data_IF_800821153484
#
_entry.id   IF_800821153484
#
_cell.length_a   1.000
_cell.length_b   1.000
_cell.length_c   1.000
_cell.angle_alpha   90.00
_cell.angle_beta   90.00
_cell.angle_gamma   90.00
#
_symmetry.space_group_name_H-M   'P 1'
#
loop_
_entity.id
_entity.type
_entity.pdbx_description
1 polymer ?
#
# COMPACT_ATOMS: atom_id res chain seq x y z
N UNK A 1 52.92 7.78 -35.03
CA UNK A 1 51.68 7.95 -34.20
C UNK A 1 51.71 6.45 -33.41
N UNK A 2 52.93 6.16 -31.94
CA UNK A 2 52.23 6.24 -30.81
C UNK A 2 51.18 6.44 -30.29
N UNK A 3 50.87 5.41 -29.28
CA UNK A 3 50.25 5.48 -28.15
C UNK A 3 49.30 4.53 -27.74
N UNK A 4 49.39 3.50 -26.49
CA UNK A 4 49.08 2.67 -25.69
C UNK A 4 49.10 1.42 -26.32
N UNK A 5 50.64 0.74 -25.62
CA UNK A 5 50.45 -0.49 -24.86
C UNK A 5 51.72 0.47 -23.54
N UNK A 6 51.43 -0.44 -22.60
CA UNK A 6 51.93 -0.46 -21.29
C UNK A 6 51.18 1.01 -20.35
N UNK A 7 50.05 -0.09 -19.55
CA UNK A 7 50.50 0.01 -18.02
C UNK A 7 49.79 -1.31 -17.64
N UNK A 8 50.55 -2.37 -17.36
CA UNK A 8 49.47 -4.06 -17.78
C UNK A 8 50.75 -4.77 -17.04
N UNK A 9 51.80 -4.50 -16.23
CA UNK A 9 52.68 -5.35 -15.79
C UNK A 9 53.41 -4.70 -14.19
N UNK A 10 52.90 -4.81 -13.25
CA UNK A 10 53.35 -4.66 -11.51
C UNK A 10 52.33 -5.78 -11.06
N UNK A 11 52.25 -7.13 -10.96
CA UNK A 11 52.67 -7.40 -9.66
C UNK A 11 52.29 -9.06 -9.98
N UNK A 12 53.18 -10.30 -9.78
CA UNK A 12 53.28 -11.23 -9.89
C UNK A 12 53.62 -12.18 -11.14
N UNK A 13 55.28 -12.40 -11.05
CA UNK A 13 55.69 -13.56 -11.74
C UNK A 13 55.50 -15.03 -10.78
N UNK A 14 56.06 -15.84 -11.58
CA UNK A 14 55.57 -17.67 -11.36
C UNK A 14 54.25 -18.17 -11.75
N UNK A 15 54.61 -18.63 -12.95
CA UNK A 15 54.97 -19.83 -13.06
C UNK A 15 53.98 -21.69 -12.91
N UNK A 16 53.45 -22.21 -14.05
CA UNK A 16 53.38 -23.26 -14.38
C UNK A 16 51.86 -23.86 -13.87
N UNK A 17 51.22 -24.30 -15.02
CA UNK A 17 50.83 -25.04 -15.18
C UNK A 17 49.91 -26.13 -14.09
N UNK A 18 48.70 -26.17 -13.11
CA UNK A 18 48.69 -27.82 -12.48
C UNK A 18 47.24 -27.74 -13.36
N UNK A 19 46.81 -28.60 -13.97
CA UNK A 19 44.96 -28.79 -13.66
C UNK A 19 44.65 -29.00 -12.10
N UNK A 20 43.74 -28.72 -11.89
CA UNK A 20 43.05 -28.76 -10.44
C UNK A 20 41.88 -29.64 -10.81
N UNK A 21 41.98 -30.74 -10.75
CA UNK A 21 41.17 -31.87 -10.55
C UNK A 21 40.68 -31.54 -9.65
N UNK A 22 39.13 -31.61 -9.41
CA UNK A 22 38.24 -31.79 -8.55
C UNK A 22 38.29 -31.19 -7.18
N UNK A 23 37.86 -29.63 -7.25
CA UNK A 23 37.14 -29.02 -5.35
C UNK A 23 36.07 -29.58 -5.33
N UNK A 24 36.26 -30.38 -3.55
CA UNK A 24 35.02 -30.63 -3.37
C UNK A 24 33.88 -29.62 -2.87
N UNK A 25 32.72 -29.39 -3.06
CA UNK A 25 31.95 -28.46 -2.94
C UNK A 25 31.52 -28.24 -1.38
N UNK A 26 32.03 -28.25 -0.55
CA UNK A 26 32.11 -28.28 0.72
C UNK A 26 32.27 -26.80 1.47
N UNK A 27 32.93 -25.81 1.12
CA UNK A 27 33.69 -24.59 1.58
C UNK A 27 32.66 -23.21 1.81
N UNK A 28 31.33 -22.98 1.64
CA UNK A 28 30.10 -21.75 1.33
C UNK A 28 29.03 -22.32 1.89
N UNK A 29 29.08 -22.38 3.31
CA UNK A 29 28.19 -21.98 4.05
C UNK A 29 28.51 -21.63 5.73
N UNK A 30 29.85 -20.94 6.08
CA UNK A 30 29.38 -20.38 7.78
C UNK A 30 28.50 -19.17 7.47
N UNK A 31 27.05 -19.82 7.62
CA UNK A 31 26.39 -19.15 7.79
C UNK A 31 26.31 -18.49 8.95
N UNK A 32 26.07 -16.50 9.09
CA UNK A 32 26.91 -16.33 10.58
C UNK A 32 25.75 -16.74 11.60
N UNK A 33 26.00 -17.67 12.33
CA UNK A 33 24.85 -18.24 13.42
C UNK A 33 24.83 -17.27 13.98
N UNK A 34 23.42 -16.13 13.97
CA UNK A 34 22.65 -15.26 14.57
C UNK A 34 22.50 -16.13 15.73
N UNK A 35 23.08 -15.73 16.82
CA UNK A 35 23.27 -16.33 18.62
C UNK A 35 21.54 -16.17 18.43
N UNK A 36 20.97 -16.92 19.42
CA UNK A 36 19.91 -16.75 19.70
C UNK A 36 19.66 -15.34 20.93
N UNK A 37 20.39 -15.17 21.16
CA UNK A 37 20.51 -13.52 21.92
C UNK A 37 20.27 -12.47 20.83
N UNK A 38 21.17 -12.26 19.53
CA UNK A 38 20.92 -11.83 18.74
C UNK A 38 19.66 -11.65 18.15
N UNK A 39 18.42 -12.65 17.78
CA UNK A 39 17.90 -12.43 17.30
C UNK A 39 16.60 -12.12 18.71
N UNK A 40 16.92 -12.62 19.51
CA UNK A 40 15.79 -12.20 20.75
C UNK A 40 16.14 -10.50 20.60
N UNK A 41 17.14 -9.88 20.97
CA UNK A 41 17.70 -8.66 20.71
C UNK A 41 17.22 -7.72 19.38
N UNK A 42 16.90 -8.01 18.11
CA UNK A 42 16.45 -7.54 17.35
C UNK A 42 14.66 -7.75 17.30
N UNK A 43 14.04 -8.86 18.29
CA UNK A 43 12.93 -8.64 18.46
C UNK A 43 12.30 -7.87 19.51
N UNK A 44 13.13 -8.12 20.32
CA UNK A 44 13.05 -6.93 21.56
C UNK A 44 12.94 -5.14 21.70
N UNK A 45 14.09 -5.05 20.43
CA UNK A 45 14.39 -4.11 19.77
C UNK A 45 13.07 -3.65 18.65
N UNK A 46 12.53 -4.31 18.32
CA UNK A 46 11.22 -4.18 17.16
C UNK A 46 10.00 -4.37 17.86
N UNK A 47 10.38 -4.92 19.29
CA UNK A 47 8.84 -4.71 20.23
C UNK A 47 9.14 -3.31 21.07
N UNK A 48 10.26 -2.87 21.17
CA UNK A 48 10.64 -1.40 22.09
C UNK A 48 9.98 0.04 21.24
N UNK A 49 10.54 0.08 19.62
CA UNK A 49 9.81 0.61 19.19
C UNK A 49 9.09 1.47 19.13
N UNK A 50 7.91 1.01 20.03
CA UNK A 50 6.63 1.35 20.26
C UNK A 50 6.93 2.92 20.81
N UNK A 51 6.68 3.81 19.84
CA UNK A 51 6.87 5.40 20.77
C UNK A 51 5.68 5.84 21.73
N UNK A 52 6.37 6.16 22.61
CA UNK A 52 5.79 6.62 23.95
C UNK A 52 4.88 7.82 23.32
N UNK A 53 3.50 7.47 23.32
CA UNK A 53 2.42 8.53 23.34
C UNK A 53 2.10 9.39 24.27
N UNK A 54 3.28 9.72 25.25
CA UNK A 54 2.66 10.68 26.28
C UNK A 54 2.39 11.64 26.15
N UNK A 55 1.38 12.82 26.04
CA UNK A 55 0.65 13.75 25.59
C UNK A 55 0.34 14.14 24.16
N UNK A 56 -0.37 13.42 23.80
CA UNK A 56 -1.13 13.72 22.04
C UNK A 56 -2.73 13.67 23.20
N UNK A 57 -3.31 14.79 22.83
CA UNK A 57 -4.73 15.21 23.46
C UNK A 57 -5.49 13.74 22.55
N UNK A 58 -6.38 13.21 22.84
CA UNK A 58 -7.38 11.88 22.46
C UNK A 58 -7.78 12.53 21.33
N UNK A 59 -7.25 12.16 19.82
CA UNK A 59 -7.74 13.14 18.73
C UNK A 59 -9.99 12.42 18.88
N UNK A 60 -10.02 13.47 18.74
CA UNK A 60 -11.76 13.47 18.75
C UNK A 60 -12.13 12.39 17.34
N UNK A 61 -13.09 11.16 17.44
CA UNK A 61 -14.05 11.00 16.89
C UNK A 61 -15.38 10.81 16.73
N UNK A 62 -16.09 11.21 15.22
CA UNK A 62 -17.42 11.00 14.87
C UNK A 62 -17.82 10.00 15.48
N UNK A 63 -19.54 10.57 15.94
CA UNK A 63 -19.74 9.84 16.70
C UNK A 63 -21.75 10.18 16.18
N UNK A 64 -22.16 9.41 15.42
CA UNK A 64 -23.75 9.53 14.91
C UNK A 64 -23.53 10.54 14.11
N UNK A 65 -22.80 10.25 12.75
CA UNK A 65 -21.92 11.87 12.08
C UNK A 65 -22.05 13.16 12.73
N UNK A 66 -21.45 13.46 13.93
CA UNK A 66 -21.45 14.59 13.91
C UNK A 66 -19.79 14.38 14.79
N UNK A 67 -18.68 15.23 14.03
CA UNK A 67 -17.17 15.60 14.98
C UNK A 67 -17.29 16.51 15.11
N UNK A 68 -16.92 16.85 16.82
CA UNK A 68 -16.68 17.80 17.33
C UNK A 68 -15.19 18.61 17.50
N UNK A 69 -14.79 19.40 17.20
CA UNK A 69 -13.04 20.03 17.07
C UNK A 69 -13.40 21.56 17.64
N UNK A 70 -14.38 21.56 18.32
CA UNK A 70 -14.47 23.00 18.86
C UNK A 70 -13.45 23.42 19.86
N UNK A 71 -12.81 22.61 20.46
CA UNK A 71 -11.33 22.59 21.43
C UNK A 71 -10.15 22.49 20.64
N UNK A 72 -9.92 21.88 19.63
CA UNK A 72 -9.25 21.76 18.56
C UNK A 72 -8.58 22.94 18.09
N UNK A 73 -6.98 23.15 18.41
CA UNK A 73 -6.38 24.00 17.77
C UNK A 73 -5.23 23.23 16.64
N UNK A 74 -5.84 23.32 15.36
CA UNK A 74 -5.11 22.73 14.33
C UNK A 74 -3.43 23.26 14.09
N UNK A 75 -3.28 24.17 14.67
CA UNK A 75 -1.54 24.77 14.74
C UNK A 75 -0.88 23.87 16.02
N UNK A 76 -1.29 23.94 16.97
CA UNK A 76 -0.61 22.93 17.56
C UNK A 76 -0.67 21.60 18.13
N UNK A 77 -2.06 21.26 17.82
CA UNK A 77 -2.48 19.89 18.00
C UNK A 77 -2.04 19.10 16.51
N UNK A 78 -2.51 19.60 15.46
CA UNK A 78 -2.15 19.56 13.98
C UNK A 78 -3.08 18.99 13.08
N UNK A 79 -3.05 17.64 12.41
CA UNK A 79 -4.33 17.29 11.28
C UNK A 79 -5.24 16.54 12.26
N UNK A 80 -6.54 16.12 11.90
CA UNK A 80 -7.59 15.71 12.56
C UNK A 80 -7.93 14.61 11.21
N UNK A 81 -7.73 13.13 11.50
CA UNK A 81 -8.47 12.20 10.51
C UNK A 81 -9.75 12.44 10.86
N UNK A 82 -10.83 12.31 10.14
CA UNK A 82 -12.14 12.70 10.17
C UNK A 82 -12.84 10.92 10.20
N UNK A 83 -12.14 10.36 11.25
CA UNK A 83 -12.23 8.88 11.81
C UNK A 83 -14.25 8.61 12.41
N UNK A 84 -14.73 7.64 12.39
CA UNK A 84 -15.72 7.04 13.13
C UNK A 84 -17.05 7.35 12.30
N UNK A 85 -17.88 7.66 12.95
CA UNK A 85 -19.27 7.04 12.37
C UNK A 85 -19.94 8.08 11.67
N UNK A 86 -19.91 7.96 10.32
CA UNK A 86 -20.72 8.74 9.14
C UNK A 86 -22.26 8.15 9.20
N UNK A 87 -22.81 9.55 8.86
CA UNK A 87 -24.23 9.13 7.98
C UNK A 87 -24.15 8.57 6.51
N UNK A 88 -25.03 7.58 6.45
CA UNK A 88 -24.93 6.72 4.70
C UNK A 88 -26.30 6.80 4.23
N UNK A 89 -26.47 7.31 3.09
CA UNK A 89 -27.71 7.52 2.56
C UNK A 89 -27.50 6.73 1.47
N UNK A 90 -27.83 5.64 1.62
CA UNK A 90 -27.83 4.49 0.25
C UNK A 90 -28.36 4.49 -1.02
N UNK A 91 -28.01 4.17 -2.39
CA UNK A 91 -28.61 4.68 -3.07
C UNK A 91 -29.61 6.19 -3.42
N UNK A 92 -29.02 7.25 -2.53
CA UNK A 92 -29.55 8.29 -2.79
C UNK A 92 -28.37 9.52 -3.12
N UNK A 93 -28.53 10.14 -4.26
CA UNK A 93 -27.59 10.99 -4.20
C UNK A 93 -27.89 12.52 -3.47
N UNK A 94 -29.54 12.80 -3.20
CA UNK A 94 -30.00 14.20 -2.82
C UNK A 94 -30.61 13.44 -1.51
N UNK A 95 -29.80 13.00 -0.48
CA UNK A 95 -31.03 12.46 0.96
C UNK A 95 -31.74 13.80 1.70
N UNK A 96 -32.85 13.46 1.74
CA UNK A 96 -33.66 14.54 2.65
C UNK A 96 -32.97 14.63 3.42
N UNK A 97 -33.06 16.03 4.68
CA UNK A 97 -32.18 16.29 6.26
C UNK A 97 -32.79 15.87 6.97
N UNK A 98 -34.48 14.90 6.77
CA UNK A 98 -35.45 15.23 7.35
C UNK A 98 -35.66 13.43 7.21
N UNK A 99 -34.88 12.55 7.13
CA UNK A 99 -34.97 10.91 6.91
C UNK A 99 -35.45 10.64 8.42
N UNK A 100 -36.07 9.82 8.65
CA UNK A 100 -36.97 9.29 9.86
C UNK A 100 -35.56 8.30 10.50
N UNK A 101 -34.98 7.28 8.97
CA UNK A 101 -34.25 6.76 10.08
C UNK A 101 -32.86 6.95 9.02
N UNK A 102 -31.96 7.88 10.31
CA UNK A 102 -30.73 7.59 10.15
C UNK A 102 -29.60 6.62 10.18
N UNK A 103 -28.69 5.93 9.29
CA UNK A 103 -28.09 4.93 9.03
C UNK A 103 -26.89 5.79 8.86
N UNK A 104 -26.14 4.72 9.55
CA UNK A 104 -24.22 4.67 9.74
C UNK A 104 -23.34 4.15 9.38
N UNK A 105 -22.40 4.24 9.23
CA UNK A 105 -21.44 3.44 8.43
C UNK A 105 -19.99 3.97 9.36
N UNK A 106 -19.22 2.78 9.72
CA UNK A 106 -17.48 3.27 10.12
C UNK A 106 -16.81 4.27 8.85
N UNK A 107 -15.99 4.91 8.96
CA UNK A 107 -14.88 5.19 8.42
C UNK A 107 -13.63 5.42 8.70
N UNK A 108 -12.39 5.17 8.46
CA UNK A 108 -12.66 4.64 7.25
C UNK A 108 -12.90 3.23 7.35
N UNK A 109 -12.91 2.27 6.65
CA UNK A 109 -13.56 1.06 6.28
C UNK A 109 -14.65 0.81 4.90
N UNK A 110 -14.85 -0.78 5.22
CA UNK A 110 -16.00 -0.90 3.95
C UNK A 110 -17.28 -0.48 4.29
N UNK A 111 -18.15 0.05 3.67
CA UNK A 111 -19.37 0.64 4.20
C UNK A 111 -19.98 -0.98 4.00
N UNK A 112 -19.82 -1.98 3.50
CA UNK A 112 -20.55 -2.77 4.11
C UNK A 112 -20.59 -3.55 5.09
N UNK A 113 -19.45 -3.34 6.26
CA UNK A 113 -19.23 -3.74 7.41
C UNK A 113 -20.23 -3.65 8.14
N UNK A 114 -21.23 -3.11 8.31
CA UNK A 114 -22.42 -2.65 9.35
C UNK A 114 -23.08 -3.79 9.56
N UNK A 115 -23.47 -4.61 10.52
CA UNK A 115 -24.20 -5.91 10.99
C UNK A 115 -25.43 -6.72 9.74
N UNK A 116 -24.91 -6.01 8.49
CA UNK A 116 -25.80 -6.89 8.26
C UNK A 116 -25.39 -6.52 6.05
N UNK A 117 -24.85 -7.13 5.21
CA UNK A 117 -24.33 -7.07 4.28
C UNK A 117 -25.19 -6.01 3.69
N UNK A 118 -25.29 -4.98 3.88
CA UNK A 118 -26.53 -4.01 3.79
C UNK A 118 -25.72 -3.31 2.34
N UNK A 119 -24.92 -2.83 2.28
CA UNK A 119 -24.43 -1.93 1.30
C UNK A 119 -22.92 -2.92 0.00
N UNK A 120 -23.62 -3.21 -0.85
CA UNK A 120 -23.08 -4.44 -1.88
C UNK A 120 -22.21 -2.66 -2.54
N UNK A 121 -21.82 -3.52 -3.44
CA UNK A 121 -21.46 -3.00 -5.32
C UNK A 121 -22.33 -1.62 -5.66
N UNK A 122 -22.41 -0.28 -5.61
CA UNK A 122 -23.30 0.09 -5.89
C UNK A 122 -23.05 1.92 -5.58
N UNK A 123 -23.82 2.56 -5.17
CA UNK A 123 -23.81 4.32 -4.93
C UNK A 123 -24.49 5.03 -3.85
N UNK A 124 -23.96 5.57 -3.26
CA UNK A 124 -24.71 6.51 -1.81
C UNK A 124 -23.85 7.41 -1.20
N UNK A 125 -24.38 8.39 -0.46
CA UNK A 125 -23.99 9.55 -0.23
C UNK A 125 -23.33 9.46 1.29
N UNK A 126 -22.26 9.48 1.49
CA UNK A 126 -21.60 9.64 3.22
C UNK A 126 -21.58 11.31 3.55
N UNK A 127 -22.01 11.59 4.92
CA UNK A 127 -22.07 12.62 5.45
C UNK A 127 -21.55 12.84 6.44
N UNK A 128 -20.87 13.81 7.21
CA UNK A 128 -20.26 14.26 8.47
C UNK A 128 -20.53 15.94 8.65
N UNK A 129 -21.12 15.88 10.07
CA UNK A 129 -20.84 17.41 9.97
C UNK A 129 -19.89 17.76 11.47
N UNK A 130 -19.13 18.82 11.10
CA UNK A 130 -17.92 18.83 11.66
C UNK A 130 -17.90 19.77 12.42
N UNK A 131 -17.90 20.38 13.75
CA UNK A 131 -18.01 21.39 14.61
C UNK A 131 -16.95 22.37 14.34
N UNK A 132 -16.22 23.51 14.65
CA UNK A 132 -15.42 23.68 14.84
C UNK A 132 -15.38 25.03 15.69
N UNK A 133 -13.78 25.95 16.02
CA UNK A 133 -13.69 26.81 16.72
C UNK A 133 -14.40 28.31 15.79
N UNK A 134 -14.40 29.22 16.17
CA UNK A 134 -14.58 30.56 15.46
C UNK A 134 -13.12 31.17 14.93
N UNK A 135 -12.01 30.54 15.30
CA UNK A 135 -10.71 30.52 15.48
C UNK A 135 -10.34 30.14 14.13
N UNK A 136 -11.24 28.57 13.90
CA UNK A 136 -10.52 27.81 13.09
C UNK A 136 -10.75 28.40 11.53
N UNK A 137 -9.65 28.99 11.08
CA UNK A 137 -10.18 29.79 9.75
C UNK A 137 -9.13 29.00 8.80
N UNK A 138 -9.46 29.30 7.14
CA UNK A 138 -8.76 28.58 6.45
C UNK A 138 -7.74 26.71 6.02
N UNK A 139 -9.29 26.31 6.46
CA UNK A 139 -9.18 25.11 6.70
C UNK A 139 -8.75 23.73 5.18
N UNK A 140 -8.01 23.37 5.17
CA UNK A 140 -8.11 22.03 4.29
C UNK A 140 -8.41 21.11 4.30
N UNK A 141 -8.93 20.49 3.66
CA UNK A 141 -9.58 18.08 3.41
C UNK A 141 -8.38 18.13 2.31
N UNK A 142 -7.56 17.06 2.77
CA UNK A 142 -7.12 16.43 1.66
C UNK A 142 -8.24 15.03 1.96
N UNK A 143 -8.31 14.13 0.80
CA UNK A 143 -8.59 12.83 0.56
C UNK A 143 -8.40 12.04 1.03
N UNK A 144 -9.35 10.96 1.22
CA UNK A 144 -8.82 9.42 1.88
C UNK A 144 -9.09 9.13 0.62
N UNK A 145 -8.50 7.68 0.39
CA UNK A 145 -8.45 6.33 -0.59
C UNK A 145 -9.80 6.31 -0.73
N UNK A 146 -10.62 6.80 -1.14
CA UNK A 146 -12.40 6.41 -1.91
C UNK A 146 -12.13 5.55 -3.00
N UNK A 147 -12.73 4.68 -3.37
CA UNK A 147 -12.15 4.02 -4.48
C UNK A 147 -13.06 4.20 -5.40
N UNK A 148 -12.84 3.48 -6.61
CA UNK A 148 -13.66 4.26 -8.11
C UNK A 148 -13.90 5.39 -8.23
N UNK A 149 -14.93 6.06 -7.99
CA UNK A 149 -15.29 7.83 -8.45
C UNK A 149 -16.32 8.33 -7.13
N UNK A 150 -15.86 9.61 -6.75
CA UNK A 150 -16.40 10.19 -6.43
C UNK A 150 -16.31 11.86 -5.88
N UNK A 151 -17.18 12.34 -5.50
CA UNK A 151 -17.60 13.82 -5.39
C UNK A 151 -17.70 14.45 -3.73
N UNK A 152 -16.81 15.57 -3.87
CA UNK A 152 -16.72 16.22 -2.41
C UNK A 152 -17.44 17.63 -2.34
N UNK A 153 -18.59 17.63 -1.35
CA UNK A 153 -19.40 18.74 -1.06
C UNK A 153 -19.00 19.68 -0.07
N UNK A 154 -19.12 20.59 0.33
CA UNK A 154 -19.12 21.52 1.57
C UNK A 154 -20.55 22.14 1.46
N UNK A 155 -21.71 21.81 2.37
CA UNK A 155 -23.02 22.33 2.56
C UNK A 155 -23.27 22.29 0.89
N UNK A 156 -23.63 23.20 0.50
CA UNK A 156 -24.36 23.34 -1.33
C UNK A 156 -22.99 23.55 -2.60
N UNK A 157 -22.26 23.70 -1.64
CA UNK A 157 -20.89 23.51 -2.83
C UNK A 157 -20.18 22.33 -3.18
N UNK A 158 -20.05 22.22 -4.30
CA UNK A 158 -18.95 20.89 -4.99
C UNK A 158 -17.48 21.58 -4.77
N UNK A 159 -16.48 20.78 -4.22
CA UNK A 159 -15.31 21.17 -3.83
C UNK A 159 -14.46 20.41 -4.52
N UNK A 160 -14.76 19.18 -5.07
CA UNK A 160 -13.85 18.19 -5.24
C UNK A 160 -14.67 17.60 -6.42
N UNK A 161 -13.81 16.92 -7.45
CA UNK A 161 -14.51 15.89 -7.91
C UNK A 161 -13.49 14.65 -8.29
N UNK A 162 -13.56 13.28 -8.09
CA UNK A 162 -12.85 12.08 -8.69
C UNK A 162 -13.09 11.57 -9.48
N UNK A 163 -12.95 11.11 -10.93
CA UNK A 163 -14.03 10.29 -11.93
C UNK A 163 -14.97 11.19 -12.41
N UNK A 164 -15.83 10.39 -12.76
CA UNK A 164 -17.28 10.48 -12.90
C UNK A 164 -17.68 9.31 -12.28
N UNK A 165 -19.08 9.86 -11.28
CA UNK A 165 -20.34 9.53 -10.11
C UNK A 165 -20.71 8.72 -11.63
N UNK A 166 -21.61 7.91 -11.48
CA UNK A 166 -22.44 6.92 -12.09
C UNK A 166 -23.51 6.35 -11.11
N UNK A 167 -24.36 5.65 -12.01
CA UNK A 167 -25.71 4.75 -10.71
C UNK A 167 -25.40 2.84 -11.35
N UNK A 168 -24.55 3.04 -12.24
CA UNK A 168 -24.29 1.44 -12.57
C UNK A 168 -22.92 1.60 -13.73
N UNK A 169 -22.21 0.27 -13.57
CA UNK A 169 -20.92 0.19 -14.36
C UNK A 169 -20.85 1.00 -15.68
N UNK A 170 -21.46 1.44 -16.67
CA UNK A 170 -21.56 2.14 -17.71
C UNK A 170 -21.59 3.15 -17.67
N UNK A 171 -22.26 3.56 -16.56
CA UNK A 171 -21.89 5.55 -16.03
C UNK A 171 -21.17 5.94 -15.43
N UNK A 172 -20.51 4.98 -14.46
CA UNK A 172 -18.97 4.91 -13.99
C UNK A 172 -17.67 5.21 -14.46
N UNK A 173 -16.77 6.40 -14.23
CA UNK A 173 -15.59 6.40 -14.79
C UNK A 173 -14.37 6.54 -13.31
N UNK A 174 -14.24 5.33 -13.02
CA UNK A 174 -13.01 5.43 -11.54
C UNK A 174 -12.38 6.06 -11.68
N UNK A 175 -11.69 6.55 -11.02
CA UNK A 175 -10.51 7.83 -10.77
C UNK A 175 -9.80 7.46 -8.79
N UNK A 176 -8.92 7.64 -9.07
CA UNK A 176 -8.26 7.16 -7.60
C UNK A 176 -7.47 8.20 -6.94
N UNK A 177 -8.05 9.77 -7.41
CA UNK A 177 -7.20 10.82 -6.77
C UNK A 177 -6.47 10.90 -5.28
N UNK A 178 -5.55 11.36 -4.84
CA UNK A 178 -5.86 12.19 -3.42
C UNK A 178 -4.86 13.50 -3.87
N UNK A 179 -6.12 14.63 -3.23
CA UNK A 179 -5.60 15.88 -3.56
C UNK A 179 -6.30 16.85 -1.98
N UNK A 180 -5.50 18.07 -1.91
CA UNK A 180 -6.08 18.60 -1.04
C UNK A 180 -6.77 19.62 -1.71
N UNK A 181 -7.84 20.44 -1.04
CA UNK A 181 -8.59 20.98 -1.58
C UNK A 181 -8.54 22.00 -0.23
N UNK A 182 -9.05 23.49 -0.90
CA UNK A 182 -9.81 24.30 0.52
C UNK A 182 -10.60 23.84 1.03
N UNK A 183 -11.56 24.28 2.00
CA UNK A 183 -12.57 24.39 2.94
C UNK A 183 -13.04 25.86 2.03
N UNK A 184 -14.69 25.86 2.39
CA UNK A 184 -15.53 26.94 2.12
C UNK A 184 -15.07 27.46 3.52
N UNK A 185 -14.92 29.23 4.09
CA UNK A 185 -15.44 29.20 5.80
C UNK A 185 -16.68 28.67 5.79
N UNK A 186 -16.11 27.98 7.30
CA UNK A 186 -17.90 27.44 8.53
C UNK A 186 -18.78 28.59 7.81
N UNK A 187 -19.46 28.40 8.08
CA UNK A 187 -20.87 28.94 8.38
C UNK A 187 -21.29 28.81 9.89
N UNK A 188 -21.27 29.67 10.88
CA UNK A 188 -22.05 29.02 12.03
C UNK A 188 -21.13 28.08 12.81
N UNK A 189 -19.88 28.42 12.43
CA UNK A 189 -19.13 27.46 13.09
C UNK A 189 -19.12 25.44 12.53
N UNK A 190 -19.99 25.31 11.67
CA UNK A 190 -20.28 24.00 11.42
C UNK A 190 -19.41 23.81 9.67
N UNK A 191 -19.28 23.23 9.56
CA UNK A 191 -18.69 22.23 8.16
C UNK A 191 -19.52 20.94 7.86
N UNK A 192 -20.65 21.11 6.84
CA UNK A 192 -21.01 19.94 6.61
C UNK A 192 -20.59 19.55 5.33
N UNK A 193 -19.48 18.26 5.24
CA UNK A 193 -18.93 17.56 4.55
C UNK A 193 -19.85 16.41 3.81
N UNK A 194 -20.52 16.50 2.55
CA UNK A 194 -20.73 15.26 1.96
C UNK A 194 -19.85 14.68 1.03
N UNK A 195 -19.48 13.69 0.94
CA UNK A 195 -19.24 12.68 -0.03
C UNK A 195 -19.85 11.71 -0.76
N UNK A 196 -20.19 12.08 -2.26
CA UNK A 196 -21.36 11.34 -2.82
C UNK A 196 -20.26 10.16 -3.78
N UNK A 197 -20.27 8.95 -3.63
CA UNK A 197 -19.70 7.78 -4.07
C UNK A 197 -20.27 6.71 -5.15
N UNK A 198 -19.65 6.39 -6.12
CA UNK A 198 -19.89 5.56 -6.76
C UNK A 198 -18.95 4.29 -7.11
N UNK A 199 -19.41 3.31 -6.53
CA UNK A 199 -18.52 1.77 -6.41
C UNK A 199 -18.64 0.82 -7.41
N UNK A 200 -18.40 0.57 -8.84
CA UNK A 200 -18.60 -0.05 -9.83
C UNK A 200 -17.83 -0.94 -10.24
N UNK A 201 -16.59 -0.39 -10.36
CA UNK A 201 -15.10 -1.00 -10.56
C UNK A 201 -14.80 -1.94 -9.59
N UNK A 202 -14.69 -1.98 -8.60
CA UNK A 202 -14.34 -2.69 -7.83
C UNK A 202 -14.82 -3.54 -6.44
N UNK A 203 -14.28 -4.40 -6.47
CA UNK A 203 -15.47 -5.08 -5.04
C UNK A 203 -15.55 -4.79 -3.67
N UNK A 204 -14.50 -4.07 -3.09
CA UNK A 204 -14.68 -3.28 -1.95
C UNK A 204 -15.29 -1.45 -1.89
N UNK A 205 -15.94 -1.44 -1.52
CA UNK A 205 -16.88 0.17 -1.86
C UNK A 205 -16.48 0.73 -0.51
N UNK A 206 -16.36 2.31 -0.69
CA UNK A 206 -16.18 2.86 0.58
C UNK A 206 -14.96 3.83 0.83
N UNK A 207 -14.62 4.22 1.54
CA UNK A 207 -13.34 5.70 1.63
C UNK A 207 -12.94 4.67 3.14
N UNK A 208 -11.45 3.92 1.98
CA UNK A 208 -10.33 3.04 2.32
C UNK A 208 -9.48 3.22 3.27
N UNK A 209 -8.97 5.07 3.42
CA UNK A 209 -8.04 5.65 4.33
C UNK A 209 -9.21 6.86 4.74
N UNK A 210 -8.70 7.23 6.20
CA UNK A 210 -9.16 8.61 6.27
C UNK A 210 -9.30 9.93 5.34
N UNK A 211 -9.92 10.43 5.69
CA UNK A 211 -9.92 11.83 5.13
C UNK A 211 -9.23 12.88 6.48
N UNK A 212 -8.61 14.00 5.82
CA UNK A 212 -7.35 14.74 7.07
C UNK A 212 -7.91 16.05 6.57
N UNK A 213 -8.65 16.66 7.57
CA UNK A 213 -8.42 17.94 7.98
C UNK A 213 -7.60 18.58 8.57
N UNK A 214 -7.30 19.87 8.13
CA UNK A 214 -5.95 20.75 8.76
C UNK A 214 -5.79 21.56 7.89
N UNK A 215 -4.97 22.52 8.47
CA UNK A 215 -4.13 23.73 8.16
C UNK A 215 -2.98 23.56 6.49
N UNK A 216 -3.42 24.08 5.89
CA UNK A 216 -2.55 23.80 4.42
C UNK A 216 -0.81 23.44 4.77
N UNK A 217 -0.39 24.23 6.13
CA UNK A 217 0.67 24.01 6.39
C UNK A 217 1.38 22.49 6.61
N UNK A 218 0.12 22.71 7.47
CA UNK A 218 0.29 20.80 8.64
C UNK A 218 -0.04 19.92 7.47
N UNK A 219 -1.18 19.70 6.35
CA UNK A 219 -1.49 18.65 5.93
C UNK A 219 0.04 18.56 4.25
N UNK A 220 0.43 19.85 4.37
CA UNK A 220 1.64 19.92 3.26
C UNK A 220 2.91 19.15 4.13
N UNK A 221 3.08 19.26 5.05
CA UNK A 221 4.17 18.72 6.16
C UNK A 221 4.06 17.40 6.23
N UNK A 222 2.67 16.80 6.23
CA UNK A 222 2.48 15.60 7.17
C UNK A 222 2.68 14.90 5.08
N UNK A 223 2.34 15.34 4.23
CA UNK A 223 2.48 14.66 2.91
C UNK A 223 3.63 14.80 2.82
N UNK A 224 4.97 15.76 2.89
CA UNK A 224 5.94 16.18 2.07
C UNK A 224 6.85 15.04 3.54
N UNK A 225 6.71 14.42 4.72
CA UNK A 225 6.95 13.36 5.54
C UNK A 225 6.53 12.13 5.15
N UNK A 226 5.51 11.58 4.07
CA UNK A 226 5.11 10.45 3.92
C UNK A 226 5.75 10.28 2.39
N UNK A 227 5.70 11.47 1.61
CA UNK A 227 6.32 10.96 0.07
C UNK A 227 7.68 10.71 0.45
N UNK A 228 8.55 11.38 1.25
CA UNK A 228 9.93 11.32 1.55
C UNK A 228 10.35 9.79 2.23
N UNK A 229 9.53 9.27 3.23
CA UNK A 229 9.57 7.69 3.24
C UNK A 229 9.48 7.36 2.35
N UNK A 230 8.79 7.14 1.37
CA UNK A 230 8.08 6.55 0.65
C UNK A 230 9.58 6.51 -0.57
N UNK A 231 9.82 7.59 -0.62
CA UNK A 231 11.38 7.99 -1.58
C UNK A 231 12.23 7.27 -1.08
N UNK A 232 12.73 7.14 0.23
CA UNK A 232 13.88 6.80 0.80
C UNK A 232 13.40 5.17 0.61
N UNK A 233 12.09 4.69 0.86
CA UNK A 233 12.38 3.48 0.87
C UNK A 233 12.55 2.30 -0.53
N UNK A 234 11.89 3.22 -1.61
CA UNK A 234 12.35 3.29 -3.38
C UNK A 234 13.43 3.42 -3.59
N UNK A 235 14.36 4.55 -3.15
CA UNK A 235 15.75 4.23 -3.34
C UNK A 235 16.64 2.82 -3.02
N UNK A 236 15.99 3.04 -1.51
CA UNK A 236 17.22 1.60 -1.17
C UNK A 236 17.03 0.19 -1.67
N UNK A 237 15.53 0.34 -1.88
CA UNK A 237 15.30 -1.08 -2.62
C UNK A 237 16.32 -1.32 -4.14
N UNK A 238 15.65 -0.01 -4.68
CA UNK A 238 16.54 0.13 -6.04
C UNK A 238 17.89 0.10 -5.97
N UNK A 239 18.81 0.70 -5.12
CA UNK A 239 20.16 0.41 -4.91
C UNK A 239 20.49 -1.10 -4.02
N UNK A 240 19.56 -1.74 -3.03
CA UNK A 240 19.93 -3.36 -3.44
C UNK A 240 20.05 -4.16 -4.44
N UNK A 241 18.99 -3.80 -5.48
CA UNK A 241 18.23 -4.04 -6.64
C UNK A 241 19.71 -4.11 -8.02
N UNK A 242 20.22 -3.29 -7.54
CA UNK A 242 20.99 -3.02 -9.10
C UNK A 242 22.52 -3.68 -8.02
N UNK A 243 22.36 -3.41 -6.44
CA UNK A 243 24.15 -3.89 -6.54
C UNK A 243 23.63 -5.56 -6.13
N UNK A 244 22.45 -6.48 -5.70
CA UNK A 244 22.50 -7.70 -6.23
C UNK A 244 22.89 -8.19 -7.52
N UNK A 245 22.34 -7.30 -8.87
CA UNK A 245 22.08 -7.33 -10.55
C UNK A 245 23.63 -7.37 -11.04
N UNK A 246 24.65 -6.56 -9.88
CA UNK A 246 25.93 -6.29 -10.42
C UNK A 246 26.48 -7.79 -9.67
N UNK A 247 26.12 -7.98 -8.88
CA UNK A 247 27.34 -9.40 -8.29
C UNK A 247 26.44 -10.76 -8.76
N UNK A 248 25.05 -10.73 -9.64
CA UNK A 248 25.24 -11.87 -10.53
C UNK A 248 25.84 -11.66 -11.58
N UNK A 249 26.36 -10.44 -12.35
CA UNK A 249 26.71 -10.33 -13.48
C UNK A 249 28.35 -11.31 -13.24
N UNK A 250 29.22 -10.42 -11.83
CA UNK A 250 30.03 -11.19 -12.09
C UNK A 250 30.23 -13.02 -11.45
N UNK A 251 28.99 -13.25 -10.61
CA UNK A 251 28.94 -14.45 -9.76
C UNK A 251 27.86 -15.49 -10.59
N UNK A 252 27.76 -15.05 -12.10
CA UNK A 252 26.42 -15.99 -12.92
C UNK A 252 26.12 -17.07 -12.62
N UNK A 253 26.83 -18.24 -11.54
CA UNK A 253 26.62 -19.39 -11.21
C UNK A 253 25.25 -19.18 -9.98
N UNK A 254 25.67 -18.36 -9.33
CA UNK A 254 25.20 -17.99 -7.83
C UNK A 254 23.70 -16.79 -8.23
N UNK A 255 22.77 -17.66 -8.26
CA UNK A 255 21.17 -17.51 -8.74
C UNK A 255 20.51 -16.72 -8.02
N UNK A 256 21.20 -16.93 -6.35
CA UNK A 256 20.49 -15.86 -5.27
C UNK A 256 20.48 -14.77 -5.50
N UNK A 257 21.85 -14.08 -6.20
CA UNK A 257 21.58 -12.84 -6.21
C UNK A 257 20.59 -12.28 -7.42
N UNK A 258 20.24 -12.86 -8.37
CA UNK A 258 19.29 -12.28 -9.22
C UNK A 258 18.09 -12.62 -8.72
N UNK A 259 17.83 -13.51 -8.21
CA UNK A 259 16.83 -13.71 -7.77
C UNK A 259 16.20 -12.60 -6.64
N UNK A 260 17.05 -12.34 -5.32
CA UNK A 260 17.03 -11.37 -4.48
C UNK A 260 16.83 -9.58 -5.49
N UNK A 261 17.66 -9.95 -6.38
CA UNK A 261 17.69 -8.58 -6.82
C UNK A 261 16.00 -8.29 -7.71
N UNK A 262 16.01 -9.23 -8.29
CA UNK A 262 14.08 -9.15 -8.67
C UNK A 262 13.39 -9.42 -7.58
N UNK A 263 13.24 -10.16 -6.71
CA UNK A 263 12.82 -9.14 -5.65
C UNK A 263 12.33 -7.65 -4.68
N UNK A 264 14.17 -6.95 -4.50
CA UNK A 264 13.75 -5.58 -4.44
C UNK A 264 13.61 -4.73 -5.61
N UNK A 265 13.83 -5.18 -6.24
CA UNK A 265 13.12 -4.05 -7.92
C UNK A 265 11.40 -4.16 -8.23
N UNK A 266 11.13 -5.60 -7.98
CA UNK A 266 9.48 -5.75 -8.02
C UNK A 266 8.54 -5.16 -6.42
N UNK A 267 9.76 -5.12 -5.62
CA UNK A 267 9.10 -4.37 -4.23
C UNK A 267 9.03 -2.92 -4.40
N UNK A 268 10.20 -2.48 -4.75
CA UNK A 268 10.34 -0.81 -5.65
C UNK A 268 9.75 -0.63 -6.36
N UNK A 269 9.11 -1.18 -7.23
CA UNK A 269 7.79 -0.61 -8.38
C UNK A 269 6.75 -1.07 -7.48
N UNK A 270 6.18 -1.85 -7.21
CA UNK A 270 4.96 -1.92 -6.31
C UNK A 270 4.57 -0.81 -5.47
N UNK A 271 5.93 -0.04 -4.61
CA UNK A 271 5.41 0.76 -4.17
C UNK A 271 5.39 2.37 -4.34
N UNK A 272 5.25 2.25 -5.76
CA UNK A 272 4.70 3.76 -6.62
C UNK A 272 3.32 3.74 -7.07
N UNK A 273 2.95 2.30 -6.85
CA UNK A 273 1.74 1.92 -7.16
C UNK A 273 0.26 1.79 -5.59
N UNK A 274 1.51 1.01 -4.54
CA UNK A 274 0.78 0.87 -3.26
C UNK A 274 1.11 1.18 -2.23
N UNK A 275 1.93 1.84 -2.52
CA UNK A 275 2.52 3.29 -1.13
C UNK A 275 1.66 4.19 -0.42
N UNK A 276 1.91 4.59 0.25
CA UNK A 276 1.40 5.49 1.38
C UNK A 276 0.41 6.56 0.18
N UNK A 277 1.24 6.75 -0.27
CA UNK A 277 0.65 8.50 -1.49
C UNK A 277 0.33 8.14 -2.75
N UNK A 278 0.59 6.67 -3.17
CA UNK A 278 -0.06 6.06 -4.36
C UNK A 278 0.39 6.82 -5.04
N UNK A 279 2.01 7.06 -5.36
CA UNK A 279 2.33 8.35 -6.25
C UNK A 279 1.72 8.47 -7.77
N UNK A 280 1.46 7.16 -8.64
CA UNK A 280 1.29 6.73 -10.17
C UNK A 280 0.07 7.22 -10.43
N UNK A 281 -1.14 7.19 -8.93
CA UNK A 281 -2.53 7.41 -9.13
C UNK A 281 -2.90 8.32 -10.10
N UNK A 282 -2.66 9.59 -9.18
CA UNK A 282 -2.56 11.01 -9.87
C UNK A 282 -2.09 11.58 -10.56
N UNK A 283 -0.77 10.79 -11.65
CA UNK A 283 -1.14 11.10 -12.87
C UNK A 283 -1.37 10.02 -13.76
N UNK A 284 -2.17 9.45 -13.95
CA UNK A 284 -3.18 8.21 -14.92
C UNK A 284 -4.46 8.54 -15.52
N UNK A 285 -4.07 8.44 -16.69
CA UNK A 285 -5.23 9.47 -17.77
C UNK A 285 -6.66 8.12 -17.52
N UNK A 286 -8.08 8.94 -17.22
CA UNK A 286 -9.37 8.22 -17.22
C UNK A 286 -9.17 7.18 -17.68
N UNK A 287 -9.87 6.05 -16.87
CA UNK A 287 -10.28 4.69 -18.03
C UNK A 287 -8.99 3.43 -17.76
N UNK A 288 -7.68 4.06 -17.41
CA UNK A 288 -6.70 2.82 -16.77
C UNK A 288 -6.81 2.42 -15.04
N UNK A 289 -7.56 2.55 -14.46
CA UNK A 289 -7.57 1.88 -13.49
C UNK A 289 -7.88 0.24 -13.40
N UNK A 290 -9.09 -0.12 -14.16
CA UNK A 290 -8.84 -1.75 -14.17
C UNK A 290 -7.62 -2.32 -14.93
N UNK A 291 -7.30 -1.60 -15.53
CA UNK A 291 -5.83 -1.88 -15.84
C UNK A 291 -4.41 -2.35 -14.62
N UNK A 292 -4.87 -1.07 -13.57
CA UNK A 292 -3.97 -1.13 -12.90
C UNK A 292 -3.98 -1.86 -11.30
N UNK A 293 -5.55 -2.20 -11.55
CA UNK A 293 -5.56 -3.13 -10.35
C UNK A 293 -5.25 -4.78 -11.28
N UNK A 294 -4.74 -4.99 -12.43
CA UNK A 294 -4.66 -5.91 -12.29
C UNK A 294 -2.97 -5.80 -12.40
N UNK A 295 -2.41 -5.08 -13.06
CA UNK A 295 -0.99 -4.91 -13.31
C UNK A 295 -0.64 -4.82 -11.80
N UNK A 296 -1.31 -4.02 -10.44
CA UNK A 296 -0.92 -4.51 -9.01
C UNK A 296 -1.61 -5.81 -8.72
N UNK A 297 -1.84 -6.83 -9.05
CA UNK A 297 -2.23 -8.12 -9.09
C UNK A 297 -1.27 -8.89 -9.38
N UNK A 298 -0.45 -8.93 -10.74
CA UNK A 298 0.36 -9.09 -11.36
C UNK A 298 2.15 -9.30 -10.50
N UNK A 299 1.97 -7.40 -10.48
CA UNK A 299 3.10 -7.32 -9.80
C UNK A 299 3.37 -7.64 -8.10
N UNK A 300 2.67 -8.72 -7.70
CA UNK A 300 2.19 -8.96 -6.15
C UNK A 300 2.83 -10.17 -6.69
N UNK A 301 2.11 -11.33 -7.76
CA UNK A 301 2.36 -12.26 -8.11
C UNK A 301 3.93 -12.80 -8.16
N UNK A 302 4.31 -11.79 -9.34
CA UNK A 302 5.96 -11.51 -9.74
C UNK A 302 6.69 -11.79 -8.29
N UNK A 303 6.11 -10.51 -7.55
CA UNK A 303 7.13 -10.50 -6.34
C UNK A 303 7.36 -11.51 -5.30
N UNK A 304 5.88 -12.27 -5.40
CA UNK A 304 5.42 -13.63 -4.55
C UNK A 304 6.54 -14.64 -4.86
N UNK A 305 6.41 -14.92 -6.97
CA UNK A 305 7.04 -15.85 -7.36
C UNK A 305 8.45 -15.53 -7.30
N UNK A 306 9.08 -14.53 -7.14
CA UNK A 306 9.98 -13.79 -7.11
C UNK A 306 10.86 -14.60 -5.87
N UNK A 307 10.30 -14.12 -4.77
CA UNK A 307 10.38 -14.56 -3.06
C UNK A 307 10.79 -16.17 -2.64
N UNK A 308 9.84 -17.17 -3.72
CA UNK A 308 9.95 -18.26 -3.57
C UNK A 308 10.54 -18.72 -4.23
N UNK A 309 11.20 -18.11 -5.65
CA UNK A 309 12.71 -18.94 -6.30
C UNK A 309 13.75 -18.65 -5.47
N UNK A 310 13.64 -17.47 -4.42
CA UNK A 310 14.74 -17.06 -3.79
C UNK A 310 15.21 -18.13 -2.73
N UNK A 311 14.01 -18.67 -1.77
CA UNK A 311 14.07 -19.17 -0.83
C UNK A 311 14.39 -20.80 -1.48
N UNK A 312 14.19 -20.99 -2.78
CA UNK A 312 14.46 -22.23 -2.77
C UNK A 312 15.77 -22.20 -3.20
N UNK A 313 16.20 -21.54 -4.32
CA UNK A 313 17.57 -21.20 -4.52
C UNK A 313 18.59 -21.48 -3.15
N UNK A 314 18.72 -21.15 -2.42
CA UNK A 314 18.93 -20.92 -0.58
C UNK A 314 18.60 -22.20 -0.38
N UNK A 315 17.52 -22.99 -0.09
CA UNK A 315 17.67 -24.00 0.36
C UNK A 315 16.64 -25.34 -0.26
N UNK A 316 17.21 -25.30 -1.37
CA UNK A 316 17.40 -26.72 -2.22
C UNK A 316 17.53 -28.12 -1.66
N UNK A 317 16.66 -28.37 -0.97
CA UNK A 317 16.43 -29.78 -0.01
C UNK A 317 14.67 -30.49 -0.98
N UNK A 318 15.05 -31.69 -1.08
CA UNK A 318 13.91 -32.63 -2.03
C UNK A 318 12.69 -32.58 -0.59
N UNK A 319 12.94 -32.53 0.81
CA UNK A 319 12.02 -32.33 1.99
C UNK A 319 11.02 -31.23 1.34
N UNK A 320 11.47 -30.53 1.05
CA UNK A 320 10.65 -28.86 0.57
C UNK A 320 10.09 -28.51 -0.44
N UNK A 321 9.86 -29.94 -1.48
CA UNK A 321 9.91 -29.54 -2.82
C UNK A 321 7.81 -29.51 -2.56
N UNK A 322 7.13 -30.05 -2.07
CA UNK A 322 5.58 -30.05 -1.53
C UNK A 322 5.64 -28.32 -0.99
N UNK A 323 6.29 -27.75 -0.68
CA UNK A 323 6.03 -26.30 0.24
C UNK A 323 6.14 -25.18 -1.50
N UNK A 324 7.21 -25.60 -1.93
CA UNK A 324 7.34 -24.87 -3.28
C UNK A 324 6.54 -25.09 -4.39
N UNK A 325 6.02 -26.28 -4.47
CA UNK A 325 5.22 -26.57 -5.49
C UNK A 325 3.64 -25.92 -5.22
N UNK A 326 3.26 -25.96 -4.06
CA UNK A 326 2.37 -25.34 -3.21
C UNK A 326 1.98 -23.95 -3.86
N UNK A 327 3.37 -23.27 -3.38
CA UNK A 327 3.41 -21.44 -3.67
C UNK A 327 3.55 -21.46 -5.30
N UNK A 328 4.50 -22.38 -5.45
CA UNK A 328 3.55 -22.12 -7.73
C UNK A 328 2.50 -22.36 -7.83
N UNK A 329 1.84 -23.28 -7.55
CA UNK A 329 0.29 -23.48 -7.45
C UNK A 329 -0.50 -22.15 -7.23
N UNK A 330 -0.14 -21.92 -6.04
CA UNK A 330 -0.87 -20.74 -5.62
C UNK A 330 -0.47 -19.12 -6.36
N UNK A 331 0.24 -19.16 -6.67
CA UNK A 331 0.85 -17.99 -7.55
C UNK A 331 0.34 -18.23 -8.99
N UNK A 332 0.06 -19.53 -9.60
CA UNK A 332 -0.32 -19.37 -10.89
C UNK A 332 -1.89 -19.29 -10.55
N UNK A 333 -2.48 -19.51 -9.77
CA UNK A 333 -4.32 -19.37 -9.57
C UNK A 333 -4.53 -17.41 -9.95
N UNK A 334 -3.80 -16.71 -9.91
CA UNK A 334 -4.34 -15.19 -10.46
C UNK A 334 -4.29 -15.63 -12.00
N UNK A 335 -3.76 -15.91 -12.78
CA UNK A 335 -3.61 -16.22 -13.91
C UNK A 335 -4.57 -16.51 -14.65
N UNK A 336 -5.08 -17.45 -13.61
CA UNK A 336 -7.07 -17.92 -14.74
C UNK A 336 -7.85 -17.02 -14.55
N UNK A 337 -7.79 -15.87 -13.81
CA UNK A 337 -8.64 -14.51 -13.22
C UNK A 337 -8.40 -13.72 -13.90
N UNK A 338 -7.70 -13.64 -14.54
CA UNK A 338 -7.18 -12.23 -15.25
C UNK A 338 -8.19 -12.07 -16.71
N UNK A 339 -8.90 -13.38 -17.26
CA UNK A 339 -9.81 -13.18 -18.25
C UNK A 339 -10.56 -12.67 -17.80
N UNK A 340 -11.01 -12.78 -16.17
CA UNK A 340 -13.26 -12.47 -15.62
C UNK A 340 -12.96 -10.72 -15.47
N UNK A 341 -13.86 -10.59 -15.57
CA UNK A 341 -14.57 -9.42 -15.21
C UNK A 341 -14.15 -8.77 -13.75
N UNK A 342 -13.94 -7.30 -13.98
CA UNK A 342 -13.09 -6.80 -12.78
C UNK A 342 -13.59 -6.78 -11.71
N UNK A 343 -14.71 -7.12 -11.87
CA UNK A 343 -15.60 -7.52 -10.16
C UNK A 343 -15.03 -8.84 -9.55
N UNK A 344 -15.26 -9.35 -10.49
CA UNK A 344 -14.74 -10.79 -10.17
C UNK A 344 -13.19 -11.09 -10.09
N UNK A 345 -12.37 -10.76 -10.85
CA UNK A 345 -10.95 -10.99 -10.95
C UNK A 345 -11.01 -10.00 -9.38
N UNK A 346 -11.00 -8.80 -8.77
CA UNK A 346 -10.78 -8.66 -7.94
C UNK A 346 -10.95 -9.26 -6.31
N UNK A 347 -12.52 -9.55 -6.36
CA UNK A 347 -12.90 -10.45 -5.13
C UNK A 347 -12.05 -11.51 -5.27
N UNK A 348 -11.37 -12.19 -6.53
CA UNK A 348 -10.54 -13.41 -6.84
C UNK A 348 -8.79 -13.14 -6.36
N UNK A 349 -8.48 -11.82 -6.94
CA UNK A 349 -7.29 -11.34 -6.33
C UNK A 349 -7.42 -11.27 -4.42
N UNK A 350 -8.38 -10.97 -3.68
CA UNK A 350 -8.31 -10.42 -2.33
C UNK A 350 -7.83 -12.07 -1.93
N UNK A 351 -8.97 -13.29 -2.44
CA UNK A 351 -8.70 -14.20 -1.93
C UNK A 351 -7.60 -14.78 -1.61
N UNK A 352 -6.82 -14.99 -3.44
CA UNK A 352 -5.35 -14.98 -3.69
C UNK A 352 -4.34 -14.57 -2.60
N UNK A 353 -4.78 -12.90 -2.21
CA UNK A 353 -3.63 -12.24 -1.29
C UNK A 353 -3.78 -13.24 0.29
N UNK A 354 -5.04 -13.62 0.69
CA UNK A 354 -4.86 -14.09 1.67
C UNK A 354 -4.16 -15.80 1.37
N UNK A 355 -4.54 -16.12 0.39
CA UNK A 355 -3.70 -17.92 0.23
C UNK A 355 -2.50 -17.44 -0.25
N UNK A 356 -1.75 -16.41 -0.38
CA UNK A 356 -0.54 -16.41 -0.80
C UNK A 356 0.15 -16.15 0.47
N UNK A 357 -0.44 -15.51 1.48
CA UNK A 357 -0.28 -15.39 2.60
C UNK A 357 0.40 -16.24 3.73
N UNK A 358 -0.69 -17.37 3.52
CA UNK A 358 -0.99 -18.57 4.32
C UNK A 358 0.66 -19.78 3.28
N UNK A 359 0.45 -19.26 2.72
CA UNK A 359 1.73 -20.15 1.48
C UNK A 359 2.91 -20.07 2.01
N UNK A 360 3.33 -18.37 2.19
CA UNK A 360 4.37 -17.42 2.65
C UNK A 360 4.95 -18.25 3.66
N UNK A 361 3.70 -18.01 4.75
CA UNK A 361 4.40 -18.70 6.10
C UNK A 361 4.72 -20.28 5.79
N UNK A 362 4.02 -20.68 4.95
CA UNK A 362 4.72 -22.51 4.90
C UNK A 362 6.78 -22.30 4.35
N UNK A 363 6.80 -21.08 4.09
CA UNK A 363 8.33 -21.01 3.60
C UNK A 363 9.47 -20.68 4.99
N UNK A 364 8.44 -20.37 5.72
CA UNK A 364 9.55 -20.11 7.48
C UNK A 364 10.19 -21.26 7.36
N UNK A 365 9.60 -22.66 7.18
CA UNK A 365 10.37 -23.99 7.47
C UNK A 365 11.10 -24.24 7.21
N UNK A 366 11.65 -24.02 5.82
CA UNK A 366 12.80 -24.45 5.08
C UNK A 366 13.89 -23.32 5.64
N UNK A 367 13.79 -22.00 5.69
CA UNK A 367 14.39 -20.54 6.37
C UNK A 367 14.74 -21.24 7.41
N UNK A 368 14.05 -21.21 8.85
CA UNK A 368 14.01 -21.91 10.08
C UNK A 368 15.18 -23.06 9.94
N UNK A 369 14.93 -24.33 9.89
CA UNK A 369 15.39 -25.74 9.64
C UNK A 369 16.89 -25.53 8.86
N UNK A 370 16.50 -24.63 7.61
CA UNK A 370 18.22 -24.22 7.14
C UNK A 370 19.28 -23.65 7.78
N UNK A 371 18.65 -23.03 8.78
CA UNK A 371 19.66 -22.18 9.28
C UNK A 371 20.02 -22.65 10.61
N UNK A 372 19.38 -23.67 11.25
CA UNK A 372 19.52 -24.40 12.49
C UNK A 372 20.44 -26.00 11.91
#
# INVERSE_FOLDING_TARGET
MNGFRLIGSILFPFGKTQRFTYFPSSHYTKAMKISKPIFLLILLITTLSGCDTSNIAAVPIAKKAVLDLRGWDFETMGNVPLNGEWQIDWKDWNPKENSLNKEFTIVPGHWANSNSEKYPTGFGTLSLTILVSETAKNLYLQNGVTRNAFEISAGKETIYKSGTIGENYSAEIPNLNIQTVSLPNSLNNQIHLSVRISCFHYHICGIATPYILGTHLGINKSFLETISRDVFVLASLLTLALFHLVLYLFWRDEKTHIYFASVCFLAAIRLLSTGETRLIYNYLPPGIYETMVRINGISFVLLYLSFVLYVREIYNSEKYKLIYRINFFVAFLLFFALPLNILTFSKFLAFHLILSLLAIFGLLYPIIHGVI
#
